data_IF_628674612073
#
_entry.id   IF_628674612073
#
_cell.length_a   1.000
_cell.length_b   1.000
_cell.length_c   1.000
_cell.angle_alpha   90.00
_cell.angle_beta   90.00
_cell.angle_gamma   90.00
#
_symmetry.space_group_name_H-M   'P 1'
#
loop_
_entity.id
_entity.type
_entity.pdbx_description
1 polymer ?
#
# COMPACT_ATOMS: atom_id res chain seq x y z
N UNK A 1 9.30 -18.06 -20.88
CA UNK A 1 9.04 -17.35 -19.07
C UNK A 1 8.78 -15.94 -19.49
N UNK A 2 8.14 -15.69 -18.51
CA UNK A 2 7.63 -14.67 -18.46
C UNK A 2 7.85 -13.51 -17.32
N UNK A 3 8.58 -12.74 -17.39
CA UNK A 3 9.32 -11.92 -16.31
C UNK A 3 8.99 -10.69 -15.77
N UNK A 4 7.66 -9.95 -16.06
CA UNK A 4 6.68 -9.12 -16.27
C UNK A 4 5.51 -9.27 -15.24
N UNK A 5 5.13 -8.25 -14.63
CA UNK A 5 4.11 -8.33 -14.00
C UNK A 5 3.03 -8.41 -14.99
N UNK A 6 1.80 -9.07 -14.19
CA UNK A 6 0.32 -9.01 -15.11
C UNK A 6 -0.15 -7.31 -15.00
N UNK A 7 -1.01 -7.18 -15.43
CA UNK A 7 -2.07 -5.78 -16.12
C UNK A 7 -2.78 -5.42 -14.28
N UNK A 8 -2.97 -6.04 -13.95
CA UNK A 8 -3.77 -6.47 -12.04
C UNK A 8 -2.86 -5.86 -11.19
N UNK A 9 -1.65 -6.75 -11.01
CA UNK A 9 -0.30 -6.28 -10.21
C UNK A 9 0.44 -4.51 -10.47
N UNK A 10 -0.10 -4.33 -11.85
CA UNK A 10 0.39 -3.17 -12.40
C UNK A 10 -0.61 -1.70 -11.83
N UNK A 11 -2.02 -2.35 -12.51
CA UNK A 11 -3.28 -1.28 -12.04
C UNK A 11 -3.21 -1.15 -10.42
N UNK A 12 -2.90 -1.77 -9.71
CA UNK A 12 -2.88 -1.86 -8.13
C UNK A 12 -1.88 -0.98 -7.93
N UNK A 13 -0.85 -1.38 -8.52
CA UNK A 13 0.62 -0.53 -7.77
C UNK A 13 0.26 1.09 -8.24
N UNK A 14 -0.33 1.21 -9.33
CA UNK A 14 -0.51 2.40 -9.80
C UNK A 14 -1.51 3.31 -8.79
N UNK A 15 -2.64 2.23 -8.81
CA UNK A 15 -3.43 2.94 -7.89
C UNK A 15 -3.08 3.81 -6.15
N UNK A 16 -2.06 2.62 -5.79
CA UNK A 16 -1.49 3.22 -4.80
C UNK A 16 -0.61 4.22 -4.67
N UNK A 17 0.15 4.27 -5.24
CA UNK A 17 1.21 5.39 -6.25
C UNK A 17 0.47 6.97 -6.07
N UNK A 18 -1.16 6.46 -7.13
CA UNK A 18 -1.70 7.90 -6.75
C UNK A 18 -2.26 8.38 -5.26
N UNK A 19 -2.59 7.22 -4.67
CA UNK A 19 -3.10 7.54 -3.11
C UNK A 19 -2.30 7.80 -2.51
N UNK A 20 -0.44 7.24 -2.35
CA UNK A 20 0.58 8.45 -1.48
C UNK A 20 0.97 9.29 -2.22
N UNK A 21 0.69 9.85 -3.23
CA UNK A 21 0.86 11.29 -3.92
C UNK A 21 -0.01 12.18 -3.26
N UNK A 22 -0.96 11.68 -2.83
CA UNK A 22 -2.06 12.75 -2.43
C UNK A 22 -2.51 12.77 -1.44
N UNK A 23 -2.05 11.80 -0.69
CA UNK A 23 -2.16 11.59 0.91
C UNK A 23 -1.21 11.15 2.24
N UNK A 24 0.01 11.29 1.61
CA UNK A 24 1.21 11.10 2.44
C UNK A 24 2.42 12.04 1.83
N UNK A 25 2.27 13.43 1.84
CA UNK A 25 2.40 14.44 1.56
C UNK A 25 3.79 14.47 2.29
N UNK A 26 5.03 15.30 1.98
CA UNK A 26 6.22 15.67 2.90
C UNK A 26 5.66 16.67 4.40
N UNK A 27 5.12 17.00 4.25
CA UNK A 27 4.27 17.70 5.42
C UNK A 27 3.42 16.81 6.56
N UNK A 28 2.69 15.95 6.09
CA UNK A 28 2.38 15.38 6.53
C UNK A 28 2.97 14.48 7.32
N UNK A 29 4.15 13.92 6.76
CA UNK A 29 5.75 12.95 7.16
C UNK A 29 6.18 13.91 8.70
N UNK A 30 6.29 15.27 8.41
CA UNK A 30 6.84 15.87 9.22
C UNK A 30 5.64 16.68 10.77
N UNK A 31 4.65 16.50 10.34
CA UNK A 31 3.68 16.89 11.15
C UNK A 31 3.77 15.47 12.04
N UNK A 32 3.55 13.96 11.57
CA UNK A 32 3.25 13.26 12.25
C UNK A 32 5.10 12.78 13.54
N UNK A 33 5.92 13.51 13.09
CA UNK A 33 7.03 13.27 13.13
C UNK A 33 7.19 13.92 14.61
N UNK A 34 6.70 15.42 14.42
CA UNK A 34 6.65 16.50 15.23
C UNK A 34 5.88 16.19 16.79
N UNK A 35 4.47 15.40 16.17
CA UNK A 35 3.09 14.93 17.17
C UNK A 35 3.81 13.97 18.37
N UNK A 36 4.92 12.70 17.69
CA UNK A 36 5.18 11.86 17.94
C UNK A 36 4.72 10.49 18.02
N UNK A 37 3.77 10.67 16.98
CA UNK A 37 2.72 9.63 17.01
C UNK A 37 3.67 8.19 16.25
N UNK A 38 4.05 9.27 15.07
CA UNK A 38 4.98 8.36 14.07
C UNK A 38 4.14 7.81 12.58
N UNK A 39 2.92 8.19 12.86
CA UNK A 39 2.05 7.20 11.54
C UNK A 39 0.49 8.48 11.90
N UNK A 40 -0.27 8.09 10.26
CA UNK A 40 -1.07 8.62 10.51
C UNK A 40 -2.43 7.75 10.04
N UNK A 41 -3.04 7.80 11.30
CA UNK A 41 -3.84 6.93 11.40
C UNK A 41 -5.41 7.17 9.86
N UNK A 42 -5.46 8.18 9.66
CA UNK A 42 -6.37 8.83 8.23
C UNK A 42 -5.38 7.86 6.82
N UNK A 43 -3.94 7.94 6.90
CA UNK A 43 -3.16 6.99 6.10
C UNK A 43 -3.21 5.84 5.95
N UNK A 44 -3.27 5.16 7.51
CA UNK A 44 -3.54 3.93 7.01
C UNK A 44 -5.22 2.90 7.18
N UNK A 45 -5.90 3.80 7.53
CA UNK A 45 -7.18 3.46 6.58
C UNK A 45 -7.37 3.63 5.46
N UNK A 46 -7.21 4.13 4.94
CA UNK A 46 -7.11 4.47 3.24
C UNK A 46 -6.08 3.46 3.03
N UNK A 47 -5.43 3.50 3.02
CA UNK A 47 -4.52 1.53 2.52
C UNK A 47 -5.05 0.62 3.31
N UNK A 48 -5.73 0.52 4.27
CA UNK A 48 -6.80 -0.77 4.64
C UNK A 48 -8.26 -0.33 4.07
N UNK A 49 -8.31 0.27 3.39
CA UNK A 49 -9.90 0.22 2.55
C UNK A 49 -9.31 0.19 1.07
N UNK A 50 -8.16 0.33 0.44
CA UNK A 50 -7.53 -0.12 -0.97
C UNK A 50 -7.44 -1.64 -0.49
N UNK A 51 -6.93 -2.35 0.82
CA UNK A 51 -6.73 -3.37 0.63
C UNK A 51 -4.90 -3.93 0.88
N UNK A 52 -4.10 -2.78 0.58
CA UNK A 52 -3.05 -3.19 1.19
C UNK A 52 -2.29 -4.03 1.70
N UNK A 53 -3.44 -3.68 3.13
CA UNK A 53 -2.60 -4.68 4.43
C UNK A 53 -3.17 -5.68 4.63
N UNK A 54 -4.18 -6.38 3.75
CA UNK A 54 -4.85 -7.67 3.47
C UNK A 54 -4.22 -8.66 2.63
N UNK A 55 -3.26 -7.83 1.54
CA UNK A 55 -2.58 -8.36 0.47
C UNK A 55 -2.22 -9.86 0.84
N UNK A 56 -1.37 -10.27 1.71
CA UNK A 56 -0.70 -11.44 1.99
C UNK A 56 -1.59 -11.87 2.59
N UNK A 57 -2.92 -11.51 3.25
CA UNK A 57 -2.93 -12.27 4.46
C UNK A 57 -4.40 -13.31 3.94
N UNK A 58 -4.10 -14.69 4.64
CA UNK A 58 -5.48 -15.66 4.25
C UNK A 58 -6.89 -15.47 3.81
N UNK A 59 -7.59 -15.82 2.87
CA UNK A 59 -8.93 -15.69 2.32
C UNK A 59 -9.70 -15.75 3.55
N UNK A 60 -9.23 -16.74 4.36
CA UNK A 60 -10.25 -17.42 5.53
C UNK A 60 -9.94 -16.40 6.29
N UNK A 61 -9.15 -15.83 6.51
CA UNK A 61 -8.98 -14.37 7.59
C UNK A 61 -9.47 -12.78 7.01
N UNK A 62 -10.16 -13.01 6.03
CA UNK A 62 -10.47 -11.54 5.26
C UNK A 62 -9.46 -10.86 4.61
N UNK A 63 -8.65 -11.74 3.80
CA UNK A 63 -7.30 -11.09 3.39
C UNK A 63 -7.27 -11.73 1.76
N UNK A 64 -6.43 -11.34 1.27
CA UNK A 64 -6.68 -11.12 -1.07
C UNK A 64 -5.90 -12.65 -1.00
N UNK A 65 -5.20 -13.64 -0.44
CA UNK A 65 -4.60 -14.61 -0.28
C UNK A 65 -3.04 -14.47 -1.52
N UNK A 66 -2.94 -13.01 -1.44
CA UNK A 66 -1.84 -12.96 -2.53
C UNK A 66 -0.69 -13.52 -2.35
N UNK A 67 0.38 -13.36 -3.29
CA UNK A 67 1.85 -14.00 -3.21
C UNK A 67 2.82 -12.53 -3.03
N UNK A 68 4.08 -13.05 -2.40
CA UNK A 68 5.18 -12.08 -2.82
C UNK A 68 5.44 -11.26 -4.12
N UNK A 69 5.07 -12.19 -5.47
CA UNK A 69 5.08 -11.04 -6.20
C UNK A 69 4.14 -10.45 -6.57
N UNK A 70 2.52 -10.34 -5.96
CA UNK A 70 1.72 -9.70 -6.07
C UNK A 70 1.77 -8.19 -4.95
N UNK A 71 2.98 -8.76 -4.03
CA UNK A 71 2.90 -7.60 -2.76
C UNK A 71 4.27 -6.81 -3.29
N UNK A 72 4.79 -7.63 -4.49
CA UNK A 72 6.44 -6.52 -4.18
C UNK A 72 6.40 -5.30 -4.89
N UNK A 73 5.55 -5.21 -5.67
CA UNK A 73 4.88 -4.04 -6.50
C UNK A 73 4.25 -2.81 -5.29
N UNK A 74 3.85 -3.21 -4.49
CA UNK A 74 3.29 -2.38 -3.37
C UNK A 74 4.01 -2.25 -2.28
N UNK A 75 5.32 -3.14 -2.15
CA UNK A 75 6.32 -2.17 -1.32
C UNK A 75 7.37 -1.54 -2.27
N UNK A 76 6.95 -1.22 -2.98
CA UNK A 76 8.63 -0.50 -4.10
C UNK A 76 7.38 0.36 -4.11
N UNK A 77 6.14 1.02 -4.47
CA UNK A 77 5.42 2.29 -4.10
C UNK A 77 5.65 2.97 -2.57
N UNK A 78 5.89 2.23 -1.60
CA UNK A 78 5.60 2.27 -0.03
C UNK A 78 7.41 2.82 0.31
N UNK A 79 7.73 2.84 -0.54
CA UNK A 79 9.74 3.08 -0.38
C UNK A 79 10.57 2.14 0.18
#
# INVERSE_FOLDING_TARGET
MKFSFNEDQRLFAEGLRELLNNECPATLVREVWEDGSGHSPALWSHLAGMGVLAMLAPEADGGMGGTFVDAILLFQELG
#
